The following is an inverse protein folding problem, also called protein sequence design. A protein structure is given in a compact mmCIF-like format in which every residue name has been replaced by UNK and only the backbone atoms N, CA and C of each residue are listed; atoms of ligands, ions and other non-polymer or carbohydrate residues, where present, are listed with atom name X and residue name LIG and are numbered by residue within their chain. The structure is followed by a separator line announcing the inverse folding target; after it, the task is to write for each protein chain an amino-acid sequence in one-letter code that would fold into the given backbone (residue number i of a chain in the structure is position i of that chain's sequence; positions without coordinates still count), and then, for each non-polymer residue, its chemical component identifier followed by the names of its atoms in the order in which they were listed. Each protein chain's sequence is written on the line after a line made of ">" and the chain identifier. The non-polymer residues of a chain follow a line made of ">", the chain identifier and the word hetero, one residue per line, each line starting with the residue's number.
data_IF_988978362209
#
_entry.id   IF_988978362209
#
_cell.length_a   1.000
_cell.length_b   1.000
_cell.length_c   1.000
_cell.angle_alpha   90.00
_cell.angle_beta   90.00
_cell.angle_gamma   90.00
#
_symmetry.space_group_name_H-M   'P 1'
#
loop_
_entity.id
_entity.type
_entity.pdbx_description
1 polymer ?
#
# COMPACT_ATOMS: atom_id res chain seq x y z
N UNK A 1 14.86 9.68 -3.86
CA UNK A 1 14.06 9.49 -4.88
C UNK A 1 15.46 9.13 -5.97
N UNK A 2 15.09 8.24 -7.25
CA UNK A 2 15.70 7.99 -8.23
C UNK A 2 15.98 9.18 -9.04
N UNK A 3 17.38 9.46 -10.02
CA UNK A 3 17.46 10.84 -10.44
C UNK A 3 16.53 10.40 -11.97
N UNK A 4 16.37 11.40 -12.68
CA UNK A 4 15.57 11.58 -13.53
C UNK A 4 16.01 10.68 -14.83
N UNK A 5 16.93 9.92 -15.25
CA UNK A 5 17.72 9.39 -16.17
C UNK A 5 17.50 8.02 -15.47
N UNK A 6 17.42 7.68 -14.34
CA UNK A 6 17.43 6.41 -13.58
C UNK A 6 16.09 5.78 -13.74
N UNK A 7 15.31 6.68 -13.50
CA UNK A 7 13.25 6.56 -13.64
C UNK A 7 13.12 5.78 -15.01
N UNK A 8 13.85 7.20 -15.82
CA UNK A 8 13.54 6.50 -17.35
C UNK A 8 14.05 5.57 -17.69
N UNK A 9 15.02 4.91 -17.61
CA UNK A 9 15.46 3.68 -17.55
C UNK A 9 14.85 2.26 -17.21
N UNK A 10 14.35 2.81 -15.62
CA UNK A 10 13.55 2.09 -14.76
C UNK A 10 11.91 1.66 -15.69
N UNK A 11 11.58 2.46 -16.06
CA UNK A 11 10.22 2.64 -16.62
C UNK A 11 10.32 2.11 -18.24
N UNK A 12 11.39 2.38 -19.08
CA UNK A 12 11.33 1.14 -20.01
C UNK A 12 11.72 0.07 -19.81
N UNK A 13 12.30 -0.49 -18.82
CA UNK A 13 12.58 -1.76 -18.31
C UNK A 13 11.18 -2.55 -18.03
N UNK A 14 10.68 -1.88 -16.97
CA UNK A 14 9.19 -2.24 -17.03
C UNK A 14 8.62 -2.31 -18.19
N UNK A 15 8.28 -1.59 -18.58
CA UNK A 15 7.91 -1.60 -19.97
C UNK A 15 7.87 -2.84 -20.65
N UNK A 16 9.41 -3.15 -21.03
CA UNK A 16 9.88 -4.64 -21.78
C UNK A 16 9.35 -5.72 -21.32
N UNK A 17 9.50 -5.60 -20.01
CA UNK A 17 9.11 -6.92 -19.11
C UNK A 17 7.61 -6.83 -19.24
N UNK A 18 6.75 -6.01 -18.68
CA UNK A 18 5.27 -5.97 -19.05
C UNK A 18 4.88 -6.39 -20.46
N UNK A 19 5.32 -5.99 -21.66
CA UNK A 19 5.22 -6.30 -22.94
C UNK A 19 4.98 -7.60 -23.08
N UNK A 20 6.49 -8.48 -22.82
CA UNK A 20 6.92 -9.63 -22.52
C UNK A 20 5.69 -11.04 -21.78
N UNK A 21 4.85 -10.29 -20.93
CA UNK A 21 4.48 -10.89 -19.66
C UNK A 21 3.23 -10.80 -20.38
N UNK A 22 2.73 -10.06 -21.01
CA UNK A 22 1.11 -9.44 -21.41
C UNK A 22 1.29 -11.09 -22.70
N UNK A 23 2.74 -11.34 -23.61
CA UNK A 23 2.47 -12.21 -24.47
C UNK A 23 2.78 -13.79 -24.20
N UNK A 24 2.89 -14.28 -22.81
CA UNK A 24 2.79 -15.31 -22.51
C UNK A 24 2.12 -15.90 -22.21
N UNK A 25 1.75 -17.37 -23.04
CA UNK A 25 0.62 -18.31 -22.90
C UNK A 25 0.05 -17.90 -21.38
N UNK A 26 -1.27 -18.13 -20.99
CA UNK A 26 -2.05 -18.37 -19.86
C UNK A 26 -1.20 -19.38 -19.41
N UNK A 27 -0.99 -20.44 -19.76
CA UNK A 27 -0.30 -21.78 -19.00
C UNK A 27 1.03 -21.22 -18.40
N UNK A 28 1.49 -20.45 -18.82
CA UNK A 28 3.00 -19.78 -18.40
C UNK A 28 2.75 -19.16 -17.48
N UNK A 29 2.29 -18.14 -17.05
CA UNK A 29 1.74 -17.03 -16.31
C UNK A 29 0.94 -17.41 -15.23
N UNK A 30 1.16 -18.38 -14.03
CA UNK A 30 0.23 -18.87 -13.07
C UNK A 30 -0.11 -17.98 -11.90
N UNK A 31 -1.19 -17.65 -11.20
CA UNK A 31 -2.02 -16.96 -10.67
C UNK A 31 -1.04 -16.27 -9.72
N UNK A 32 -0.05 -17.31 -9.14
CA UNK A 32 0.57 -16.34 -8.02
C UNK A 32 1.26 -15.64 -8.62
N UNK A 33 2.16 -15.96 -9.76
CA UNK A 33 2.94 -14.57 -10.07
C UNK A 33 2.40 -13.89 -10.89
N UNK A 34 1.30 -13.85 -11.12
CA UNK A 34 0.32 -12.81 -11.61
C UNK A 34 -0.09 -11.91 -10.46
N UNK A 35 -0.11 -12.43 -9.08
CA UNK A 35 -0.28 -11.25 -8.16
C UNK A 35 0.85 -10.95 -8.19
N UNK A 36 2.01 -11.47 -7.68
CA UNK A 36 3.11 -11.08 -7.48
C UNK A 36 3.72 -9.79 -8.13
N UNK A 37 3.43 -9.77 -9.71
CA UNK A 37 3.78 -8.84 -10.73
C UNK A 37 3.20 -7.82 -10.78
N UNK A 38 1.31 -8.09 -10.53
CA UNK A 38 0.72 -6.92 -10.30
C UNK A 38 0.68 -6.32 -9.01
N UNK A 39 1.55 -6.83 -7.83
CA UNK A 39 2.29 -6.29 -6.89
C UNK A 39 3.36 -5.14 -6.74
N UNK A 40 3.78 -5.57 -7.65
CA UNK A 40 5.13 -4.98 -7.70
C UNK A 40 4.71 -3.65 -9.20
N UNK A 41 3.94 -3.86 -9.89
CA UNK A 41 3.38 -2.75 -10.77
C UNK A 41 2.84 -1.59 -9.74
N UNK A 42 2.07 -2.26 -8.88
CA UNK A 42 1.61 -1.22 -7.87
C UNK A 42 2.13 -0.60 -6.85
N UNK A 43 3.46 -0.77 -6.30
CA UNK A 43 4.63 -0.72 -5.62
C UNK A 43 5.57 0.58 -6.76
N UNK A 44 5.74 0.04 -7.70
CA UNK A 44 6.33 1.17 -8.83
C UNK A 44 5.46 2.10 -9.38
N UNK A 45 4.44 2.54 -9.03
CA UNK A 45 3.07 2.96 -9.44
C UNK A 45 2.93 3.51 -11.08
N UNK A 46 3.94 2.06 -11.53
CA UNK A 46 3.21 1.97 -13.15
C UNK A 46 2.95 0.88 -13.42
N UNK A 47 1.87 1.06 -14.17
CA UNK A 47 0.33 0.16 -14.79
C UNK A 47 0.19 0.18 -16.43
N UNK A 48 1.05 -0.60 -16.87
CA UNK A 48 1.20 -0.95 -18.60
C UNK A 48 -0.79 -1.65 -18.60
N UNK A 49 -1.26 -0.98 -19.75
CA UNK A 49 -2.06 -2.02 -20.41
C UNK A 49 -2.30 -3.26 -20.71
N UNK A 50 -1.28 -3.42 -21.52
CA UNK A 50 -1.52 -5.11 -21.58
C UNK A 50 -1.07 -5.99 -20.34
N UNK A 51 -0.39 -5.53 -19.85
CA UNK A 51 0.03 -6.07 -18.06
C UNK A 51 -1.23 -6.35 -17.41
N UNK A 52 -2.08 -4.97 -16.89
CA UNK A 52 -3.31 -4.95 -16.34
C UNK A 52 -4.68 -6.25 -16.94
N UNK A 53 -4.25 -6.21 -18.24
CA UNK A 53 -5.48 -7.34 -18.79
C UNK A 53 -4.78 -8.45 -18.55
N UNK A 54 -3.40 -8.95 -19.24
CA UNK A 54 -3.26 -10.02 -18.51
C UNK A 54 -3.18 -10.73 -17.18
N UNK A 55 -3.02 -9.74 -16.22
CA UNK A 55 -3.54 -10.20 -15.13
C UNK A 55 -4.91 -10.26 -14.66
N UNK A 56 -5.38 -9.60 -15.37
CA UNK A 56 -7.21 -10.00 -15.50
C UNK A 56 -7.66 -11.02 -15.80
N UNK A 57 -6.90 -11.84 -17.12
CA UNK A 57 -7.44 -12.74 -17.54
C UNK A 57 -6.84 -14.09 -17.23
N UNK A 58 -5.66 -13.76 -16.04
CA UNK A 58 -5.17 -14.74 -15.29
C UNK A 58 -6.34 -15.10 -14.20
N UNK A 59 -6.38 -14.30 -13.85
CA UNK A 59 -7.51 -14.27 -12.15
C UNK A 59 -8.66 -14.26 -12.50
N UNK A 60 -9.42 -14.55 -14.19
CA UNK A 60 -10.82 -14.03 -14.16
C UNK A 60 -11.20 -16.38 -14.02
N UNK A 61 -10.08 -16.66 -13.86
CA UNK A 61 -10.86 -18.11 -13.23
C UNK A 61 -10.47 -18.39 -11.76
N UNK A 62 -11.76 -19.01 -11.64
CA UNK A 62 -11.68 -19.58 -10.24
C UNK A 62 -10.62 -20.45 -9.27
N UNK A 63 -9.27 -19.22 -9.34
CA UNK A 63 -7.66 -19.98 -8.88
C UNK A 63 -7.56 -19.46 -7.54
N UNK A 64 -7.34 -21.37 -6.83
CA UNK A 64 -6.86 -21.02 -5.19
C UNK A 64 -5.63 -20.33 -5.43
N UNK A 65 -5.76 -19.06 -5.07
CA UNK A 65 -4.94 -18.19 -4.19
C UNK A 65 -4.55 -18.50 -2.90
N UNK A 66 -2.84 -18.63 -2.51
CA UNK A 66 -2.32 -18.95 -1.12
C UNK A 66 -2.62 -17.09 -0.84
N UNK A 67 -2.46 -17.43 1.30
CA UNK A 67 -2.68 -16.03 1.66
C UNK A 67 -1.74 -15.20 0.91
N UNK A 68 -0.52 -14.95 0.79
CA UNK A 68 0.58 -14.35 0.47
C UNK A 68 -0.07 -13.63 -0.97
N UNK A 69 -0.72 -14.37 -2.22
CA UNK A 69 -1.09 -14.36 -3.32
C UNK A 69 -2.75 -13.09 -3.18
N UNK A 70 -3.25 -13.94 -2.32
CA UNK A 70 -4.49 -12.93 -1.85
C UNK A 70 -4.32 -11.03 -1.29
N UNK A 71 -2.90 -11.46 -0.26
CA UNK A 71 -2.71 -10.04 -0.26
C UNK A 71 -1.87 -9.58 -1.17
N UNK A 72 -0.98 -9.71 -1.80
CA UNK A 72 -0.65 -9.12 -3.36
C UNK A 72 -1.69 -8.50 -4.04
N UNK A 73 -2.88 -9.53 -4.02
CA UNK A 73 -3.86 -8.89 -5.23
C UNK A 73 -4.76 -7.91 -4.34
N UNK A 74 -4.51 -8.16 -3.11
CA UNK A 74 -5.66 -6.68 -2.53
C UNK A 74 -5.18 -5.26 -2.65
N UNK A 75 -3.39 -5.52 -2.70
CA UNK A 75 -2.74 -3.73 -2.39
C UNK A 75 -2.70 -3.64 -4.12
N UNK A 76 -2.86 -4.47 -5.24
CA UNK A 76 -2.75 -4.35 -6.82
C UNK A 76 -4.52 -3.97 -6.67
N UNK A 77 -5.43 -4.19 -6.10
CA UNK A 77 -6.64 -3.68 -6.52
C UNK A 77 -7.23 -2.60 -5.96
N UNK A 78 -6.50 -2.61 -4.52
CA UNK A 78 -6.54 -1.36 -4.04
C UNK A 78 -5.85 0.16 -4.81
N UNK A 79 -5.04 -0.21 -5.19
CA UNK A 79 -4.10 0.68 -6.21
C UNK A 79 -4.86 1.20 -7.55
N UNK A 80 -5.55 -0.02 -8.05
CA UNK A 80 -6.81 0.53 -9.29
C UNK A 80 -7.53 0.95 -8.95
N UNK A 81 -8.46 0.85 -7.43
CA UNK A 81 -9.32 2.27 -6.93
C UNK A 81 -8.74 3.03 -6.44
N UNK A 82 -7.88 3.85 -5.97
CA UNK A 82 -7.17 4.79 -5.40
C UNK A 82 -6.06 5.91 -6.61
N UNK A 83 -6.03 4.91 -7.67
CA UNK A 83 -5.28 5.63 -8.63
C UNK A 83 -6.39 6.36 -10.10
N UNK A 84 -6.20 7.45 -9.91
CA UNK A 84 -7.18 8.27 -10.47
C UNK A 84 -7.06 8.27 -12.21
N UNK A 85 -5.85 7.95 -12.37
CA UNK A 85 -5.54 7.93 -13.67
C UNK A 85 -5.91 6.24 -14.48
N UNK A 86 -6.33 5.26 -13.26
CA UNK A 86 -6.87 4.23 -13.81
C UNK A 86 -8.36 3.53 -14.09
N UNK A 87 -8.97 4.98 -13.24
CA UNK A 87 -10.47 5.05 -13.30
C UNK A 87 -10.87 5.11 -14.65
N UNK A 88 -10.73 5.12 -15.84
CA UNK A 88 -10.97 5.58 -16.96
C UNK A 88 -11.00 3.79 -17.79
N UNK A 89 -10.11 3.40 -17.28
CA UNK A 89 -9.13 2.19 -18.12
C UNK A 89 -10.14 0.99 -17.13
N UNK A 90 -9.98 1.07 -16.36
CA UNK A 90 -11.81 0.19 -15.11
C UNK A 90 -12.62 -0.15 -15.86
N UNK A 91 -12.75 1.12 -15.97
CA UNK A 91 -14.54 1.06 -16.83
C UNK A 91 -14.57 0.71 -18.09
N UNK A 92 -13.43 0.83 -18.52
CA UNK A 92 -13.27 0.01 -19.71
C UNK A 92 -13.00 -1.22 -20.44
N UNK A 93 -12.27 -1.94 -19.61
CA UNK A 93 -11.99 -3.36 -19.33
C UNK A 93 -12.34 -4.01 -18.47
N UNK A 94 -13.48 -5.09 -19.26
CA UNK A 94 -14.44 -5.61 -18.11
C UNK A 94 -14.01 -6.76 -17.76
N UNK A 95 -12.86 -7.36 -17.67
CA UNK A 95 -12.11 -8.43 -17.06
C UNK A 95 -11.69 -7.89 -16.18
N UNK A 96 -11.26 -6.65 -15.85
CA UNK A 96 -10.15 -5.60 -14.59
C UNK A 96 -11.54 -5.30 -13.91
N UNK A 97 -13.00 -4.57 -14.32
CA UNK A 97 -13.90 -4.82 -13.53
C UNK A 97 -14.40 -5.78 -13.04
N UNK A 98 -14.86 -7.10 -13.58
CA UNK A 98 -15.16 -8.00 -12.81
C UNK A 98 -14.11 -8.65 -11.74
N UNK A 99 -12.73 -9.00 -12.04
CA UNK A 99 -11.98 -8.58 -11.08
C UNK A 99 -11.85 -7.88 -9.83
N UNK A 100 -11.84 -6.84 -9.83
CA UNK A 100 -12.14 -5.55 -8.82
C UNK A 100 -13.73 -5.43 -8.08
N UNK A 101 -14.59 -6.95 -8.45
CA UNK A 101 -15.88 -6.87 -7.92
C UNK A 101 -16.24 -7.85 -7.66
N UNK A 102 -15.17 -9.12 -8.25
CA UNK A 102 -15.31 -10.17 -7.57
C UNK A 102 -14.47 -11.12 -6.33
N UNK A 103 -12.95 -10.16 -6.46
CA UNK A 103 -11.77 -10.70 -5.61
C UNK A 103 -11.34 -9.70 -4.74
N UNK A 104 -11.96 -8.50 -4.68
CA UNK A 104 -11.58 -7.52 -3.60
C UNK A 104 -12.06 -7.57 -2.20
N UNK A 105 -13.27 -8.22 -2.14
CA UNK A 105 -13.71 -8.42 -0.79
C UNK A 105 -13.12 -9.51 0.20
N UNK A 106 -13.15 -10.57 -0.52
CA UNK A 106 -12.14 -11.78 -0.11
C UNK A 106 -11.03 -11.25 -0.09
N UNK A 107 -10.06 -10.84 -0.75
CA UNK A 107 -8.68 -10.55 -0.58
C UNK A 107 -8.85 -9.08 0.96
N UNK A 108 -9.72 -8.27 0.74
CA UNK A 108 -9.42 -7.56 1.79
C UNK A 108 -9.79 -8.17 3.19
N UNK A 109 -10.34 -9.52 3.43
CA UNK A 109 -10.64 -9.79 4.35
C UNK A 109 -9.23 -10.92 4.54
N UNK A 110 -8.86 -11.51 3.49
CA UNK A 110 -7.51 -11.99 3.68
C UNK A 110 -6.44 -11.00 4.32
N UNK A 111 -6.05 -9.80 4.03
CA UNK A 111 -5.15 -8.56 4.31
C UNK A 111 -5.48 -8.26 5.94
N UNK A 112 -7.22 -7.86 5.76
CA UNK A 112 -7.33 -7.52 7.30
C UNK A 112 -7.42 -8.58 8.56
N UNK A 113 -6.97 -9.54 7.81
CA UNK A 113 -6.90 -11.01 9.24
C UNK A 113 -5.77 -11.04 9.56
N UNK A 114 -4.09 -10.73 8.54
CA UNK A 114 -3.42 -10.68 8.95
C UNK A 114 -2.60 -9.61 9.84
N UNK A 115 -3.25 -8.19 9.54
CA UNK A 115 -3.34 -6.94 9.85
C UNK A 115 -3.83 -6.88 11.31
N UNK A 116 -4.24 -7.90 12.07
CA UNK A 116 -5.03 -8.15 13.40
C UNK A 116 -4.24 -8.91 13.86
N UNK A 117 -3.21 -9.86 13.11
CA UNK A 117 -1.99 -10.47 14.36
C UNK A 117 -0.62 -9.77 13.82
N UNK A 118 -0.46 -8.44 13.91
CA UNK A 118 0.93 -7.66 14.17
C UNK A 118 0.97 -7.45 15.60
N UNK A 119 2.15 -7.48 15.66
CA UNK A 119 2.42 -7.66 17.16
C UNK A 119 3.28 -5.69 17.67
N UNK A 120 2.79 -5.35 18.47
CA UNK A 120 3.04 -3.85 18.42
C UNK A 120 5.04 -4.06 19.05
N UNK A 121 5.83 -3.60 18.65
CA UNK A 121 6.89 -3.17 18.93
C UNK A 121 7.23 -1.87 19.89
N UNK A 122 7.83 -2.06 20.86
CA UNK A 122 8.51 -1.46 22.03
C UNK A 122 8.66 0.00 21.51
N UNK A 123 9.30 0.08 20.41
CA UNK A 123 8.97 1.81 19.73
C UNK A 123 8.05 2.66 19.19
N UNK A 124 6.78 1.64 19.08
CA UNK A 124 5.27 2.04 19.14
C UNK A 124 4.91 2.56 20.47
N UNK A 125 4.91 1.64 21.31
CA UNK A 125 4.71 2.44 22.58
C UNK A 125 5.42 2.89 23.26
N UNK A 126 6.53 3.42 22.82
CA UNK A 126 7.18 4.60 22.92
C UNK A 126 6.88 5.71 22.40
N UNK A 127 6.40 5.61 21.70
CA UNK A 127 5.54 6.39 20.50
C UNK A 127 4.02 6.89 21.06
N UNK A 128 3.37 5.70 20.93
CA UNK A 128 2.41 6.24 21.54
C UNK A 128 2.04 6.96 23.04
N UNK A 129 2.96 6.46 23.98
CA UNK A 129 2.72 6.96 25.17
C UNK A 129 3.02 8.76 25.06
N UNK A 130 4.08 8.84 24.46
CA UNK A 130 4.34 10.09 24.01
C UNK A 130 3.42 10.76 23.37
N UNK A 131 2.64 10.66 22.16
CA UNK A 131 1.19 10.72 21.94
C UNK A 131 0.64 11.38 22.75
N UNK A 132 0.32 10.52 23.61
CA UNK A 132 -0.88 10.45 25.03
C UNK A 132 -0.39 11.96 25.99
N UNK A 133 0.59 11.69 26.36
CA UNK A 133 1.49 12.67 27.01
C UNK A 133 1.56 14.16 26.27
N UNK A 134 1.21 14.37 25.58
CA UNK A 134 1.44 15.05 24.88
C UNK A 134 0.48 16.23 24.25
N UNK A 135 -0.60 15.43 23.52
CA UNK A 135 -2.28 15.92 23.06
C UNK A 135 -3.09 16.47 24.21
N UNK A 136 -3.76 17.33 23.35
CA UNK A 136 -4.59 17.87 24.84
C UNK A 136 -5.48 16.40 25.55
N UNK A 137 -5.84 17.23 26.89
CA UNK A 137 -6.63 16.15 27.82
C UNK A 137 -8.26 15.45 27.05
N UNK A 138 -8.40 14.68 26.88
CA UNK A 138 -9.87 13.94 25.98
C UNK A 138 -9.23 13.64 24.68
N UNK A 139 -7.99 13.84 24.09
CA UNK A 139 -7.17 13.12 22.92
C UNK A 139 -7.37 11.78 22.86
N UNK A 140 -8.01 11.12 21.78
CA UNK A 140 -7.68 9.46 21.67
C UNK A 140 -6.75 9.35 21.09
N UNK A 141 -5.92 8.34 21.49
CA UNK A 141 -4.97 7.52 20.53
C UNK A 141 -5.39 5.79 20.71
N UNK A 142 -5.42 5.43 19.39
CA UNK A 142 -6.05 4.70 19.30
C UNK A 142 -4.79 3.65 18.52
N UNK A 143 -4.41 2.53 19.38
CA UNK A 143 -3.10 1.76 18.65
C UNK A 143 -3.66 0.52 17.67
N UNK A 144 -2.56 0.30 16.77
CA UNK A 144 -2.98 -0.98 15.69
C UNK A 144 -4.46 -0.25 15.23
N UNK A 145 -4.56 0.66 14.92
CA UNK A 145 -6.14 0.90 14.56
C UNK A 145 -5.87 0.30 12.84
N UNK A 146 -7.03 -0.87 12.66
CA UNK A 146 -7.52 -0.97 11.52
C UNK A 146 -8.06 -0.37 10.55
N UNK A 147 -7.88 0.24 9.32
CA UNK A 147 -8.62 0.68 8.76
C UNK A 147 -9.20 0.46 7.78
N UNK A 148 -10.97 0.13 7.97
CA UNK A 148 -12.17 -1.22 7.64
C UNK A 148 -11.80 -0.83 5.69
N UNK A 149 -11.62 0.08 5.18
CA UNK A 149 -11.65 0.43 4.08
C UNK A 149 -10.67 -0.26 2.86
N UNK A 150 -9.06 0.10 3.55
CA UNK A 150 -7.73 -0.37 3.19
C UNK A 150 -7.45 -2.14 3.73
N UNK A 151 -8.07 -2.26 4.99
CA UNK A 151 -7.57 -3.36 5.71
C UNK A 151 -6.20 -2.77 6.41
N UNK A 152 -5.71 -1.94 6.11
CA UNK A 152 -3.90 -1.83 6.92
C UNK A 152 -4.27 -1.32 8.44
N UNK A 153 -3.47 -1.92 9.27
CA UNK A 153 -2.97 -1.85 10.64
C UNK A 153 -1.93 -0.31 10.55
N UNK A 154 -2.74 0.62 11.34
CA UNK A 154 -2.06 2.26 11.52
C UNK A 154 -1.45 2.08 13.16
N UNK A 155 -0.26 1.86 13.19
CA UNK A 155 0.25 1.94 14.41
C UNK A 155 -0.51 3.07 15.68
N UNK A 156 -0.10 4.11 15.34
CA UNK A 156 -0.81 5.25 15.87
C UNK A 156 -2.46 6.04 15.30
N UNK A 157 -3.65 5.80 15.50
CA UNK A 157 -4.59 6.19 15.02
C UNK A 157 -5.09 7.62 15.98
N UNK A 158 -5.39 9.08 15.63
CA UNK A 158 -5.64 9.82 16.60
C UNK A 158 -7.47 10.20 15.83
N UNK A 159 -8.59 9.99 16.24
CA UNK A 159 -9.35 10.62 15.49
C UNK A 159 -9.96 11.97 15.83
N UNK A 160 -10.30 12.18 14.99
CA UNK A 160 -10.75 14.04 15.60
C UNK A 160 -9.73 15.12 16.21
N UNK A 161 -8.54 14.56 15.55
CA UNK A 161 -7.21 15.69 16.17
C UNK A 161 -7.32 16.76 15.21
N UNK A 162 -6.78 17.92 15.86
CA UNK A 162 -7.15 19.37 15.52
C UNK A 162 -5.98 19.62 14.30
N UNK A 163 -6.62 19.83 13.23
CA UNK A 163 -5.96 20.15 12.27
C UNK A 163 -4.99 21.67 12.21
N UNK A 164 -3.97 21.41 11.54
CA UNK A 164 -2.91 22.99 11.54
C UNK A 164 -3.78 23.35 11.05
N UNK A 165 -3.73 25.29 11.31
CA UNK A 165 -4.86 26.01 11.14
C UNK A 165 -4.40 26.55 9.73
N UNK A 166 -5.71 26.25 8.78
CA UNK A 166 -5.36 26.59 7.37
C UNK A 166 -5.27 25.23 6.94
N UNK A 167 -5.36 24.00 7.18
CA UNK A 167 -5.90 22.75 6.49
C UNK A 167 -6.99 23.02 6.33
N UNK A 168 -7.10 22.89 4.92
CA UNK A 168 -8.92 22.35 4.56
C UNK A 168 -9.35 21.25 4.69
N UNK A 169 -9.79 20.43 5.83
CA UNK A 169 -10.66 19.62 6.20
C UNK A 169 -11.55 18.80 5.12
N UNK A 170 -10.56 17.58 4.66
CA UNK A 170 -11.81 16.96 3.36
C UNK A 170 -12.45 16.45 4.14
N UNK A 171 -13.59 16.18 3.11
CA UNK A 171 -15.40 15.76 3.64
C UNK A 171 -15.35 14.47 4.27
N UNK A 172 -15.32 14.61 5.52
CA UNK A 172 -15.49 13.52 6.55
C UNK A 172 -14.12 13.32 7.61
N UNK A 173 -14.97 12.74 8.86
CA UNK A 173 -14.29 13.23 10.05
C UNK A 173 -13.22 12.02 10.38
N UNK A 174 -11.96 12.76 9.46
CA UNK A 174 -11.08 11.50 9.44
C UNK A 174 -9.73 11.97 10.09
N UNK A 175 -9.08 10.96 10.92
CA UNK A 175 -8.20 11.85 12.09
C UNK A 175 -6.68 12.04 11.66
N UNK A 176 -5.46 11.60 12.29
CA UNK A 176 -4.29 11.70 11.84
C UNK A 176 -3.80 9.97 11.89
N UNK A 177 -3.61 9.52 11.21
CA UNK A 177 -2.34 8.40 11.12
C UNK A 177 -0.85 8.49 11.40
N UNK A 178 -0.43 7.76 12.42
CA UNK A 178 0.87 7.89 12.60
C UNK A 178 1.43 6.87 12.91
N UNK A 179 2.56 6.56 11.54
CA UNK A 179 3.54 5.42 11.03
C UNK A 179 5.06 5.67 11.92
N UNK A 180 4.98 4.50 12.42
CA UNK A 180 6.47 4.10 12.87
C UNK A 180 7.73 3.67 12.73
N UNK A 181 8.15 3.50 11.36
CA UNK A 181 9.10 3.09 10.91
C UNK A 181 10.05 2.59 11.31
N UNK A 182 10.27 1.67 11.73
CA UNK A 182 11.71 0.77 12.12
C UNK A 182 12.42 0.60 11.30
N UNK A 183 13.79 -0.32 11.91
CA UNK A 183 15.03 -0.68 10.65
C UNK A 183 14.51 -1.39 9.40
N UNK A 184 13.31 -2.48 9.99
CA UNK A 184 12.90 -3.32 9.00
C UNK A 184 12.25 -3.12 7.71
N UNK A 185 11.39 -1.30 8.08
CA UNK A 185 10.59 -0.53 6.74
C UNK A 185 12.10 -0.15 5.78
N UNK A 186 13.32 -0.08 5.90
CA UNK A 186 14.07 0.20 4.85
C UNK A 186 14.94 -0.81 4.44
N UNK A 187 15.15 -1.02 3.17
CA UNK A 187 16.43 -1.45 2.49
C UNK A 187 17.86 -1.63 3.49
N UNK A 188 18.13 -2.68 3.42
CA UNK A 188 19.32 -2.83 3.89
C UNK A 188 20.51 -1.90 3.44
N UNK A 189 21.37 -1.07 4.33
CA UNK A 189 21.84 -0.42 4.39
C UNK A 189 22.09 0.68 3.43
N UNK A 190 20.29 1.28 3.61
CA UNK A 190 19.46 2.29 2.78
C UNK A 190 18.54 3.10 3.54
N UNK A 191 18.81 4.13 3.28
CA UNK A 191 17.47 4.95 3.85
C UNK A 191 16.15 5.13 2.93
N UNK A 192 16.58 4.27 2.30
CA UNK A 192 15.04 4.29 1.47
C UNK A 192 13.75 2.81 1.90
N UNK A 193 12.74 2.93 1.36
CA UNK A 193 11.55 2.70 2.54
C UNK A 193 11.41 1.18 1.44
N UNK A 194 11.12 0.13 2.38
CA UNK A 194 11.01 -1.26 1.29
C UNK A 194 9.32 -1.02 0.10
N UNK A 195 9.43 -1.83 -0.73
CA UNK A 195 7.95 -1.80 -1.52
C UNK A 195 6.93 -1.88 -0.43
N UNK A 196 6.83 -2.38 0.46
CA UNK A 196 5.72 -2.99 1.19
C UNK A 196 4.80 -1.59 1.81
N UNK A 197 6.24 -0.82 2.27
CA UNK A 197 6.23 -0.03 3.00
C UNK A 197 6.03 1.06 2.45
N UNK A 198 6.05 1.19 1.03
CA UNK A 198 5.84 2.62 0.11
C UNK A 198 4.38 2.41 0.06
N UNK A 199 3.38 1.45 -0.36
CA UNK A 199 2.68 1.26 -0.87
C UNK A 199 1.46 1.39 -0.02
N UNK A 200 1.88 1.16 1.47
CA UNK A 200 0.70 0.99 2.66
C UNK A 200 0.72 2.50 2.50
N UNK A 201 1.72 3.65 2.64
CA UNK A 201 1.66 5.02 3.06
C UNK A 201 1.11 5.48 1.83
N UNK A 202 1.33 5.17 0.49
CA UNK A 202 0.52 5.37 -0.96
C UNK A 202 -0.80 5.41 -0.74
N UNK A 203 -1.80 4.37 -0.44
CA UNK A 203 -2.86 3.66 -0.37
C UNK A 203 -3.61 4.44 0.94
N UNK A 204 -3.08 4.63 2.13
CA UNK A 204 -3.61 5.13 3.06
C UNK A 204 -3.51 6.86 3.15
N UNK A 205 -3.05 7.68 2.35
CA UNK A 205 -2.98 8.86 1.56
C UNK A 205 -4.13 9.17 0.77
N UNK A 206 -4.37 8.08 -0.17
CA UNK A 206 -5.00 8.50 -1.66
C UNK A 206 -6.50 8.03 -1.11
N UNK A 207 -6.26 7.27 -0.15
CA UNK A 207 -7.87 6.63 0.62
C UNK A 207 -8.55 7.78 1.37
N UNK A 208 -7.51 8.79 1.55
CA UNK A 208 -8.02 9.54 2.36
C UNK A 208 -8.48 9.34 4.04
N UNK A 209 -7.82 7.94 4.42
CA UNK A 209 -8.21 7.27 5.85
C UNK A 209 -7.44 8.00 6.63
N UNK A 210 -6.54 9.21 6.64
CA UNK A 210 -5.95 9.97 7.63
C UNK A 210 -5.92 11.76 6.96
N UNK A 211 -6.20 12.62 7.75
CA UNK A 211 -5.66 14.08 7.12
C UNK A 211 -4.53 14.39 7.10
N UNK A 212 -3.56 13.40 7.71
CA UNK A 212 -2.03 13.47 8.14
C UNK A 212 -1.57 12.10 8.19
N UNK A 213 -0.49 12.29 7.70
CA UNK A 213 0.58 10.51 7.77
C UNK A 213 1.81 11.27 8.59
N UNK A 214 1.99 11.05 9.63
CA UNK A 214 3.34 11.36 10.35
C UNK A 214 4.28 10.05 10.26
N UNK A 215 5.42 10.23 10.03
CA UNK A 215 6.15 9.41 10.06
C UNK A 215 7.36 9.50 11.19
N UNK A 216 7.42 8.79 11.86
CA UNK A 216 8.86 8.67 12.60
C UNK A 216 9.85 7.64 12.56
N UNK A 217 10.38 8.12 12.20
CA UNK A 217 11.69 7.20 11.56
C UNK A 217 12.78 7.01 13.15
N UNK A 218 12.92 6.01 13.13
CA UNK A 218 14.27 5.57 14.04
C UNK A 218 15.50 5.98 13.33
N UNK A 219 15.77 7.38 14.27
CA UNK A 219 17.21 7.52 14.10
C UNK A 219 18.04 6.25 14.11
N UNK A 220 18.74 5.79 12.78
CA UNK A 220 20.04 5.11 13.20
C UNK A 220 21.03 6.12 12.87
N UNK A 221 21.68 5.49 14.25
CA UNK A 221 23.29 5.92 14.46
C UNK A 221 23.43 5.96 12.49
N UNK A 222 24.36 7.26 12.74
CA UNK A 222 24.99 7.42 10.95
C UNK A 222 26.05 6.49 11.49
N UNK A 223 25.67 5.01 9.99
CA UNK A 223 27.03 4.43 9.55
C UNK A 223 27.76 5.56 9.36
N UNK A 224 29.04 5.60 9.96
CA UNK A 224 30.12 6.13 9.70
C UNK A 224 30.74 5.31 8.46
N UNK A 225 31.10 6.31 7.61
CA UNK A 225 32.34 5.21 6.53
C UNK A 225 33.07 4.87 6.96
N UNK A 226 33.19 3.85 6.46
CA UNK A 226 34.12 2.93 6.51
C UNK A 226 35.59 3.56 5.71
#
# INVERSE_FOLDING_TARGET
>A
MLQAPERESLERTIETLAAAVADLPRSEFHPELACLVAWSAAVLEHFPVGLLRKVAEVMSINCALEDVGRRQLHQFLLSCRLEPRLEGLVRTEPSLEALLTEEAQPCLECFTRQSRDATESKMQQAVSQALRQRLPVGSQVVDEFVDATTGYSIDCYIPNAPLPEGTAAPAGDKGVAVEVDGPHHFLRNSRRLQGRTIIKHMHLRRAGACHSLARLHALLPACAPA
#
